data_IF_707384525660
#
_entry.id   IF_707384525660
#
_cell.length_a   1.000
_cell.length_b   1.000
_cell.length_c   1.000
_cell.angle_alpha   90.00
_cell.angle_beta   90.00
_cell.angle_gamma   90.00
#
_symmetry.space_group_name_H-M   'P 1'
#
loop_
_entity.id
_entity.type
_entity.pdbx_description
1 polymer ?
#
# COMPACT_ATOMS: atom_id res chain seq x y z
N UNK A 1 -29.11 -27.92 46.97
CA UNK A 1 -29.92 -27.08 46.93
C UNK A 1 -28.83 -25.66 46.81
N UNK A 2 -28.67 -25.11 45.64
CA UNK A 2 -29.00 -23.92 44.97
C UNK A 2 -28.83 -22.62 44.97
N UNK A 3 -27.76 -22.26 44.10
CA UNK A 3 -28.00 -20.90 43.37
C UNK A 3 -28.02 -19.61 44.36
N UNK A 4 -27.07 -18.76 43.97
CA UNK A 4 -27.13 -17.97 42.83
C UNK A 4 -25.30 -17.04 42.62
N UNK A 5 -25.28 -17.38 41.30
CA UNK A 5 -23.87 -17.17 40.75
C UNK A 5 -24.05 -15.29 40.61
N UNK A 6 -23.73 -14.14 40.27
CA UNK A 6 -23.67 -13.04 40.29
C UNK A 6 -22.73 -12.71 38.95
N UNK A 7 -23.13 -12.99 37.79
CA UNK A 7 -22.46 -12.62 36.83
C UNK A 7 -22.82 -11.44 36.41
N UNK A 8 -21.74 -10.26 36.85
CA UNK A 8 -21.93 -9.14 36.38
C UNK A 8 -21.33 -8.81 34.81
N UNK A 9 -22.43 -8.67 34.18
CA UNK A 9 -22.88 -8.73 32.65
C UNK A 9 -21.51 -7.61 32.33
N UNK A 10 -19.80 -8.21 31.30
CA UNK A 10 -19.51 -7.26 31.02
C UNK A 10 -20.16 -6.53 29.55
N UNK A 11 -19.95 -5.43 29.72
CA UNK A 11 -20.97 -4.29 29.12
C UNK A 11 -19.78 -4.39 27.67
N UNK A 12 -20.10 -4.54 26.88
CA UNK A 12 -19.67 -4.31 25.44
C UNK A 12 -19.66 -2.40 25.35
N UNK A 13 -19.11 -1.96 25.55
CA UNK A 13 -18.57 -0.30 25.34
C UNK A 13 -18.11 -0.94 24.61
N UNK A 14 -18.96 -0.94 22.92
CA UNK A 14 -17.86 -0.47 21.54
C UNK A 14 -17.09 0.62 21.74
N UNK A 15 -15.67 0.09 22.10
CA UNK A 15 -14.67 1.07 21.61
C UNK A 15 -15.16 1.44 19.79
N UNK A 16 -15.74 2.41 19.78
CA UNK A 16 -15.75 3.02 18.17
C UNK A 16 -13.85 3.08 17.72
N UNK A 17 -13.32 1.70 17.94
CA UNK A 17 -12.24 2.09 16.95
C UNK A 17 -12.22 3.26 16.07
N UNK A 18 -12.02 4.57 15.58
CA UNK A 18 -11.60 5.21 14.94
C UNK A 18 -11.18 4.47 13.57
N UNK A 19 -11.83 4.66 12.37
CA UNK A 19 -11.07 3.90 11.52
C UNK A 19 -9.61 4.25 11.04
N UNK A 20 -8.69 3.47 10.86
CA UNK A 20 -7.42 3.58 10.44
C UNK A 20 -7.37 4.52 9.40
N UNK A 21 -6.96 5.96 9.74
CA UNK A 21 -6.49 6.84 8.45
C UNK A 21 -5.87 5.89 7.50
N UNK A 22 -6.08 6.36 6.59
CA UNK A 22 -5.98 5.52 4.98
C UNK A 22 -4.27 6.11 5.04
N UNK A 23 -3.30 4.71 4.34
CA UNK A 23 -1.92 5.10 4.41
C UNK A 23 -2.00 6.08 3.29
N UNK A 24 -1.04 6.95 3.71
CA UNK A 24 -0.91 8.32 2.47
C UNK A 24 -0.44 8.20 1.35
N UNK A 25 0.37 7.13 1.16
CA UNK A 25 0.76 6.68 0.01
C UNK A 25 -0.34 6.28 -1.18
N UNK A 26 -1.97 6.01 -0.85
CA UNK A 26 -2.92 5.70 -0.83
C UNK A 26 -4.04 6.88 -1.37
N UNK A 27 -3.55 8.03 -1.25
CA UNK A 27 -4.15 9.36 -1.06
C UNK A 27 -3.54 11.05 -1.71
N UNK A 28 -2.44 10.61 -1.18
CA UNK A 28 -1.04 11.59 -2.08
C UNK A 28 -1.38 11.58 -3.36
N UNK A 29 -1.41 12.86 -3.78
CA UNK A 29 -1.16 13.02 -5.04
C UNK A 29 0.31 13.13 -5.58
N UNK A 30 0.29 11.95 -6.40
CA UNK A 30 1.42 11.39 -7.45
C UNK A 30 1.95 12.73 -8.34
N UNK A 31 3.56 13.02 -8.31
CA UNK A 31 3.70 13.91 -9.75
C UNK A 31 3.51 12.58 -11.09
N UNK A 32 3.46 13.75 -12.26
CA UNK A 32 3.42 13.47 -12.97
C UNK A 32 4.43 12.09 -13.66
N UNK A 33 5.80 11.74 -13.45
CA UNK A 33 6.20 10.92 -14.15
C UNK A 33 6.42 9.89 -13.35
N UNK A 34 5.12 9.47 -12.21
CA UNK A 34 5.43 8.74 -11.04
C UNK A 34 3.78 7.99 -11.25
N UNK A 35 3.77 6.67 -11.43
CA UNK A 35 2.33 5.67 -11.82
C UNK A 35 2.26 4.55 -10.51
N UNK A 36 1.63 4.26 -9.72
CA UNK A 36 1.35 3.33 -8.94
C UNK A 36 1.95 1.81 -9.70
N UNK A 37 1.49 1.98 -10.85
CA UNK A 37 1.31 0.49 -11.85
C UNK A 37 3.26 0.40 -12.23
N UNK A 38 4.13 1.62 -12.61
CA UNK A 38 5.19 1.86 -12.83
C UNK A 38 6.61 1.69 -11.35
N UNK A 39 5.61 1.98 -10.21
CA UNK A 39 6.28 1.39 -9.09
C UNK A 39 6.71 0.37 -8.88
N UNK A 40 5.72 -0.62 -9.12
CA UNK A 40 5.43 -2.12 -8.86
C UNK A 40 6.34 -2.72 -10.22
N UNK A 41 6.15 -2.05 -11.59
CA UNK A 41 6.92 -2.84 -12.56
C UNK A 41 8.15 -2.64 -12.58
N UNK A 42 8.89 -1.33 -11.62
CA UNK A 42 9.97 -1.40 -11.36
C UNK A 42 10.55 -1.77 -10.06
N UNK A 43 9.74 -2.33 -9.20
CA UNK A 43 10.30 -3.45 -7.88
C UNK A 43 10.62 -4.63 -8.99
N UNK A 44 9.76 -4.93 -9.79
CA UNK A 44 9.93 -6.66 -10.40
C UNK A 44 11.03 -6.31 -10.84
N UNK A 45 11.45 -5.42 -11.75
CA UNK A 45 12.74 -5.06 -12.71
C UNK A 45 14.18 -4.97 -11.98
N UNK A 46 14.01 -4.94 -10.66
CA UNK A 46 15.02 -4.83 -9.65
C UNK A 46 15.27 -5.88 -9.28
N UNK A 47 14.07 -6.78 -8.88
CA UNK A 47 14.54 -8.16 -8.57
C UNK A 47 15.14 -9.40 -9.80
N UNK A 48 14.73 -8.50 -11.17
CA UNK A 48 15.39 -8.88 -12.13
C UNK A 48 16.64 -8.98 -12.86
N UNK A 49 17.43 -7.41 -11.92
CA UNK A 49 18.26 -7.18 -12.43
C UNK A 49 18.15 -6.13 -13.58
N UNK A 50 16.93 -5.89 -14.40
CA UNK A 50 16.78 -5.21 -16.12
C UNK A 50 16.55 -3.89 -15.70
N UNK A 51 16.44 -3.63 -14.45
CA UNK A 51 15.99 -2.09 -14.20
C UNK A 51 16.68 -0.90 -15.42
N UNK A 52 17.76 -1.09 -15.48
CA UNK A 52 18.61 -0.09 -16.14
C UNK A 52 18.32 0.06 -17.81
N UNK A 53 17.79 -1.13 -18.35
CA UNK A 53 17.49 -1.28 -19.60
C UNK A 53 15.95 -0.64 -19.38
N UNK A 54 15.47 -0.94 -18.64
CA UNK A 54 13.74 -0.99 -18.74
C UNK A 54 13.75 0.77 -18.48
N UNK A 55 14.46 1.44 -17.69
CA UNK A 55 14.79 3.10 -18.11
C UNK A 55 14.94 3.44 -19.09
N UNK A 56 16.05 2.98 -19.61
CA UNK A 56 16.51 3.13 -21.15
C UNK A 56 15.80 3.06 -22.29
N UNK A 57 14.68 1.98 -22.42
CA UNK A 57 13.45 1.97 -23.00
C UNK A 57 12.06 2.77 -22.78
N UNK A 58 12.40 3.54 -22.00
CA UNK A 58 11.27 4.15 -21.40
C UNK A 58 9.98 3.67 -20.73
N UNK A 59 10.10 2.11 -20.55
CA UNK A 59 9.12 1.24 -20.11
C UNK A 59 8.72 1.82 -18.58
N UNK A 60 9.85 1.95 -17.53
CA UNK A 60 9.60 2.62 -15.97
C UNK A 60 10.24 4.20 -16.01
N UNK A 61 9.84 5.19 -15.25
CA UNK A 61 10.93 6.26 -15.02
C UNK A 61 11.85 5.87 -14.35
N UNK A 62 13.00 6.98 -14.22
CA UNK A 62 13.81 6.84 -12.98
C UNK A 62 12.98 7.39 -11.68
N UNK A 63 12.15 8.18 -11.64
CA UNK A 63 11.17 8.16 -10.72
C UNK A 63 10.86 7.40 -10.12
N UNK A 64 10.14 6.90 -11.07
CA UNK A 64 9.43 4.95 -10.75
C UNK A 64 10.05 4.14 -9.46
N UNK A 65 11.49 4.19 -10.50
CA UNK A 65 12.25 3.11 -9.88
C UNK A 65 13.10 3.72 -8.39
N UNK A 66 13.27 5.16 -8.24
CA UNK A 66 13.06 5.71 -7.00
C UNK A 66 12.73 5.17 -5.75
N UNK A 67 11.17 5.16 -6.60
CA UNK A 67 9.69 4.60 -5.11
C UNK A 67 10.17 3.51 -4.91
N UNK A 68 9.77 2.74 -6.15
CA UNK A 68 9.95 1.58 -5.72
C UNK A 68 11.90 1.12 -4.99
N UNK A 69 12.44 1.29 -4.89
CA UNK A 69 13.12 1.41 -4.10
C UNK A 69 12.69 1.49 -2.48
N UNK A 70 12.56 2.82 -2.24
CA UNK A 70 11.96 3.22 -0.89
C UNK A 70 10.64 2.33 -0.84
N UNK A 71 9.74 2.23 -1.57
CA UNK A 71 8.77 0.94 -1.12
C UNK A 71 9.10 -0.26 -0.73
N UNK A 72 10.48 -1.11 -1.05
CA UNK A 72 11.13 -2.03 -0.51
C UNK A 72 11.24 -1.89 0.90
N UNK A 73 12.47 -0.84 0.90
CA UNK A 73 12.72 -0.33 2.35
C UNK A 73 11.87 0.07 3.31
N UNK A 74 10.60 0.09 2.97
CA UNK A 74 9.72 0.41 3.65
C UNK A 74 8.96 -0.87 4.37
N UNK A 75 8.81 -1.73 3.11
CA UNK A 75 7.53 -3.07 3.09
C UNK A 75 6.22 -2.34 3.04
N UNK A 76 6.39 -1.57 1.46
CA UNK A 76 5.00 -0.72 1.36
C UNK A 76 4.33 -1.22 0.14
N UNK A 77 5.03 -1.95 -0.97
CA UNK A 77 4.28 -2.47 -2.05
C UNK A 77 3.35 -3.35 -2.06
N UNK A 78 2.96 -3.81 -1.04
CA UNK A 78 0.82 -4.33 -0.61
C UNK A 78 0.48 -2.65 -0.89
N UNK A 79 0.84 -1.52 -0.04
CA UNK A 79 -0.10 -0.09 -0.24
C UNK A 79 -0.07 -0.07 -1.60
N UNK A 80 1.55 -0.19 -2.24
CA UNK A 80 1.26 0.58 -3.94
C UNK A 80 0.61 -0.69 -4.85
N UNK A 81 0.43 -1.64 -4.43
CA UNK A 81 -0.50 -3.15 -5.32
C UNK A 81 -1.93 -1.93 -5.23
N UNK A 82 -2.72 -1.79 -3.73
CA UNK A 82 -3.38 -1.35 -3.66
C UNK A 82 -4.20 -0.22 -4.58
N UNK A 83 -3.13 0.94 -4.48
CA UNK A 83 -3.46 1.91 -4.94
C UNK A 83 -3.50 1.53 -6.70
N UNK A 84 -2.35 0.64 -7.17
CA UNK A 84 -2.69 0.49 -8.72
C UNK A 84 -3.74 -0.08 -9.20
N UNK A 85 -4.38 -0.85 -7.87
CA UNK A 85 -5.58 -1.46 -8.61
C UNK A 85 -7.03 -0.66 -8.44
N UNK A 86 -6.74 0.83 -7.59
CA UNK A 86 -7.75 1.91 -7.62
C UNK A 86 -7.53 2.68 -8.64
N UNK A 87 -6.39 3.00 -9.27
CA UNK A 87 -6.12 3.84 -10.16
C UNK A 87 -6.86 3.07 -11.95
N UNK A 88 -6.65 1.44 -11.76
CA UNK A 88 -7.14 0.76 -13.00
C UNK A 88 -8.75 0.74 -12.86
N UNK A 89 -9.38 0.87 -11.60
CA UNK A 89 -10.83 1.09 -11.30
C UNK A 89 -11.73 2.24 -11.57
N UNK A 90 -10.93 3.17 -11.87
CA UNK A 90 -10.89 4.73 -11.88
C UNK A 90 -10.99 5.02 -13.81
N UNK A 91 -10.44 4.47 -14.38
CA UNK A 91 -10.09 4.51 -15.85
C UNK A 91 -10.89 3.99 -16.56
#
# INVERSE_FOLDING_TARGET
>A
MALLAAIALAGCAGEAEAAPSPHPTLVRELPSDLSARGVLLAAVLLSEGDVERAVADGLVTPAEVDEAIRAIEREELDVWAQRAETEIAED
#
